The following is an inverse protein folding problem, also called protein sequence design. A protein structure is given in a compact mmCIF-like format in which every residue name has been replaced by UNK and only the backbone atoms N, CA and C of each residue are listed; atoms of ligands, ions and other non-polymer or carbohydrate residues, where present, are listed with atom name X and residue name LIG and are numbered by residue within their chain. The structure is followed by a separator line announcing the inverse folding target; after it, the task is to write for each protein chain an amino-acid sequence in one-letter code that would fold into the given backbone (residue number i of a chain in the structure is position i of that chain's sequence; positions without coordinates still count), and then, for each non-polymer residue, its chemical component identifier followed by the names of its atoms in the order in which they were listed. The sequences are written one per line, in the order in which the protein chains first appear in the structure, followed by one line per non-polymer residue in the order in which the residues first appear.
data_IF_619522917074
#
_entry.id   IF_619522917074
#
_cell.length_a   1.000
_cell.length_b   1.000
_cell.length_c   1.000
_cell.angle_alpha   90.00
_cell.angle_beta   90.00
_cell.angle_gamma   90.00
#
_symmetry.space_group_name_H-M   'P 1'
#
loop_
_entity.id
_entity.type
_entity.pdbx_description
1 polymer ?
#
# COMPACT_ATOMS: atom_id res chain seq x y z
N UNK A 1 -21.23 22.94 -3.08
CA UNK A 1 -20.25 23.01 -4.40
C UNK A 1 -18.98 22.56 -4.43
N UNK A 2 -18.29 23.86 -4.33
CA UNK A 2 -16.65 23.66 -4.53
C UNK A 2 -15.96 22.67 -3.75
N UNK A 3 -16.70 22.47 -2.55
CA UNK A 3 -16.10 21.11 -1.42
C UNK A 3 -16.45 19.53 -1.78
N UNK A 4 -17.63 19.42 -2.58
CA UNK A 4 -17.48 17.94 -3.18
C UNK A 4 -16.57 17.89 -4.91
N UNK A 5 -16.79 18.83 -5.32
CA UNK A 5 -15.91 18.32 -6.87
C UNK A 5 -14.35 18.42 -6.12
N UNK A 6 -13.65 19.09 -4.85
CA UNK A 6 -12.57 18.68 -4.29
C UNK A 6 -12.10 17.18 -4.10
N UNK A 7 -13.41 16.87 -3.31
CA UNK A 7 -13.54 15.33 -2.30
C UNK A 7 -13.59 14.41 -3.89
N UNK A 8 -14.51 14.79 -4.49
CA UNK A 8 -14.65 13.78 -5.73
C UNK A 8 -13.74 13.10 -7.02
N UNK A 9 -12.91 14.48 -6.96
CA UNK A 9 -11.96 14.11 -7.62
C UNK A 9 -10.77 13.16 -7.57
N UNK A 10 -9.92 13.26 -6.55
CA UNK A 10 -9.29 11.99 -6.16
C UNK A 10 -9.92 10.72 -5.84
N UNK A 11 -11.27 10.36 -5.99
CA UNK A 11 -12.11 9.28 -5.67
C UNK A 11 -11.94 8.87 -7.08
N UNK A 12 -12.06 9.46 -8.10
CA UNK A 12 -12.21 9.61 -9.68
C UNK A 12 -10.68 9.21 -10.04
N UNK A 13 -10.28 10.10 -9.81
CA UNK A 13 -8.14 9.53 -10.34
C UNK A 13 -8.01 8.37 -9.22
N UNK A 14 -7.78 8.22 -8.01
CA UNK A 14 -7.85 6.62 -7.58
C UNK A 14 -8.55 5.61 -8.37
N UNK A 15 -9.95 5.34 -8.94
CA UNK A 15 -10.51 4.31 -9.69
C UNK A 15 -9.62 4.44 -11.19
N UNK A 16 -9.57 6.04 -12.07
CA UNK A 16 -8.82 5.95 -13.34
C UNK A 16 -7.40 5.39 -13.43
N UNK A 17 -6.48 5.40 -11.76
CA UNK A 17 -5.12 4.88 -12.24
C UNK A 17 -5.47 3.26 -11.12
N UNK A 18 -6.22 2.59 -10.58
CA UNK A 18 -5.91 1.76 -9.51
C UNK A 18 -6.67 1.01 -10.26
N UNK A 19 -7.84 0.80 -10.65
CA UNK A 19 -8.93 -0.15 -10.59
C UNK A 19 -8.44 -1.15 -11.75
N UNK A 20 -8.73 -2.72 -11.23
CA UNK A 20 -8.71 -3.76 -11.81
C UNK A 20 -9.33 -3.48 -13.33
N UNK A 21 -10.45 -3.09 -13.73
CA UNK A 21 -10.84 -3.00 -15.36
C UNK A 21 -10.74 -1.58 -16.10
N UNK A 22 -10.51 -2.53 -17.04
CA UNK A 22 -9.96 -1.18 -18.33
C UNK A 22 -11.25 0.10 -18.36
N UNK A 23 -12.62 -0.39 -17.89
CA UNK A 23 -13.72 -0.15 -18.70
C UNK A 23 -13.96 1.17 -17.45
N UNK A 24 -13.72 0.04 -16.04
CA UNK A 24 -13.69 0.99 -14.76
C UNK A 24 -13.10 2.26 -14.83
N UNK A 25 -11.47 2.30 -15.20
CA UNK A 25 -10.51 3.06 -15.36
C UNK A 25 -10.93 4.41 -16.04
N UNK A 26 -11.37 4.08 -17.36
CA UNK A 26 -12.06 4.96 -18.48
C UNK A 26 -13.19 6.00 -18.16
N UNK A 27 -14.14 4.97 -17.27
CA UNK A 27 -15.71 5.89 -17.32
C UNK A 27 -15.34 6.74 -15.97
N UNK A 28 -13.90 6.08 -15.39
CA UNK A 28 -13.94 7.49 -14.03
C UNK A 28 -12.95 8.72 -14.57
N UNK A 29 -12.17 8.50 -15.36
CA UNK A 29 -11.63 9.38 -16.50
C UNK A 29 -12.44 10.21 -17.06
N UNK A 30 -13.36 9.72 -17.49
CA UNK A 30 -14.27 10.31 -18.69
C UNK A 30 -15.16 11.14 -17.41
N UNK A 31 -15.30 11.08 -16.31
CA UNK A 31 -16.35 11.43 -15.06
C UNK A 31 -15.19 12.73 -14.82
N UNK A 32 -14.25 12.65 -14.60
CA UNK A 32 -13.15 13.30 -14.50
C UNK A 32 -13.18 14.88 -15.20
N UNK A 33 -12.70 14.52 -16.68
CA UNK A 33 -12.99 14.78 -17.69
C UNK A 33 -14.13 15.70 -17.88
N UNK A 34 -15.47 15.23 -17.92
CA UNK A 34 -16.66 16.19 -17.96
C UNK A 34 -16.77 17.20 -16.48
N UNK A 35 -16.26 16.43 -15.49
CA UNK A 35 -16.04 17.71 -14.76
C UNK A 35 -15.43 18.89 -14.73
N UNK A 36 -13.72 18.83 -14.77
CA UNK A 36 -12.95 19.71 -15.62
C UNK A 36 -13.76 20.54 -16.82
N UNK A 37 -14.42 19.49 -17.33
CA UNK A 37 -14.62 20.74 -18.77
C UNK A 37 -15.91 21.69 -18.47
N UNK A 38 -16.83 21.42 -17.90
CA UNK A 38 -18.09 22.09 -17.57
C UNK A 38 -17.77 22.74 -16.46
N UNK A 39 -17.46 22.26 -15.14
CA UNK A 39 -17.62 22.74 -13.53
C UNK A 39 -16.12 23.92 -13.71
N UNK A 40 -14.94 23.97 -14.53
CA UNK A 40 -13.87 24.74 -14.18
C UNK A 40 -13.45 24.02 -12.36
N UNK A 41 -12.05 25.10 -12.28
CA UNK A 41 -11.48 25.29 -11.06
C UNK A 41 -10.99 24.04 -10.12
N UNK A 42 -10.65 23.04 -11.58
CA UNK A 42 -9.91 21.58 -10.49
C UNK A 42 -8.37 21.93 -10.37
N UNK A 43 -7.90 21.60 -9.52
CA UNK A 43 -6.29 21.95 -9.52
C UNK A 43 -5.71 20.91 -10.20
N UNK A 44 -4.84 21.23 -11.23
CA UNK A 44 -3.98 20.68 -12.33
C UNK A 44 -4.81 19.97 -13.39
N UNK A 45 -6.76 20.21 -13.31
CA UNK A 45 -7.28 19.30 -14.23
C UNK A 45 -7.35 18.98 -15.76
N UNK A 46 -6.69 20.05 -16.00
CA UNK A 46 -6.34 20.15 -17.79
C UNK A 46 -4.96 18.97 -18.16
N UNK A 47 -4.22 19.17 -17.27
CA UNK A 47 -2.78 18.80 -17.47
C UNK A 47 -3.04 17.40 -16.93
N UNK A 48 -3.74 16.60 -16.15
CA UNK A 48 -4.34 15.60 -15.57
C UNK A 48 -4.98 15.00 -16.54
N UNK A 49 -6.27 15.37 -17.22
CA UNK A 49 -6.91 14.79 -18.43
C UNK A 49 -6.02 14.57 -19.29
N UNK A 50 -5.13 15.62 -19.86
CA UNK A 50 -4.29 15.27 -20.80
C UNK A 50 -3.61 14.23 -20.74
N UNK A 51 -2.99 13.67 -19.65
CA UNK A 51 -1.98 12.62 -19.08
C UNK A 51 -2.52 11.01 -18.73
N UNK A 52 -3.68 11.66 -18.23
CA UNK A 52 -4.82 10.30 -17.83
C UNK A 52 -5.65 9.82 -19.20
N UNK A 53 -5.25 10.15 -20.01
CA UNK A 53 -6.14 10.11 -21.23
C UNK A 53 -6.84 8.15 -21.69
N UNK A 54 -7.56 8.36 -22.60
CA UNK A 54 -7.62 6.65 -22.76
C UNK A 54 -7.06 5.42 -23.35
N UNK A 55 -6.02 5.81 -23.86
CA UNK A 55 -4.68 5.52 -24.35
C UNK A 55 -3.86 4.78 -23.29
N UNK A 56 -3.49 5.81 -22.40
CA UNK A 56 -2.70 5.80 -20.86
C UNK A 56 -2.92 4.84 -19.89
N UNK A 57 -4.93 4.72 -19.85
CA UNK A 57 -5.05 4.20 -18.75
C UNK A 57 -5.47 2.86 -18.99
N UNK A 58 -5.60 2.65 -20.41
CA UNK A 58 -5.54 1.05 -21.40
C UNK A 58 -4.76 0.11 -20.53
N UNK A 59 -3.48 0.26 -19.97
CA UNK A 59 -2.65 -0.52 -19.35
C UNK A 59 -2.61 -0.30 -17.83
N UNK A 60 -3.37 -1.33 -17.44
CA UNK A 60 -2.90 -1.23 -16.00
C UNK A 60 -1.96 -1.25 -14.82
N UNK A 61 -0.55 -1.44 -15.69
CA UNK A 61 0.90 -1.24 -15.03
C UNK A 61 0.96 0.32 -15.43
N UNK A 62 1.09 0.81 -16.98
CA UNK A 62 1.01 2.22 -16.92
C UNK A 62 0.09 3.40 -16.41
N UNK A 63 -1.04 2.78 -16.20
CA UNK A 63 -1.98 3.24 -15.18
C UNK A 63 -1.41 3.76 -13.59
N UNK A 64 -0.89 2.40 -13.09
CA UNK A 64 0.03 2.38 -11.68
C UNK A 64 1.24 3.23 -11.89
N UNK A 65 1.69 2.69 -12.52
CA UNK A 65 3.19 2.86 -12.53
C UNK A 65 3.37 4.35 -12.92
N UNK A 66 3.03 5.28 -13.76
CA UNK A 66 3.11 6.01 -14.58
C UNK A 66 2.25 7.09 -14.05
N UNK A 67 0.58 6.72 -14.70
CA UNK A 67 -0.32 7.74 -14.30
C UNK A 67 -0.40 8.76 -12.94
N UNK A 68 -0.64 7.43 -11.97
CA UNK A 68 -0.99 7.61 -10.96
C UNK A 68 0.53 8.35 -10.10
N UNK A 69 1.13 8.40 -10.57
CA UNK A 69 2.95 8.71 -10.10
C UNK A 69 3.10 10.69 -10.40
N UNK A 70 2.12 10.75 -11.78
CA UNK A 70 2.61 11.86 -12.13
C UNK A 70 1.70 12.55 -11.55
N UNK A 71 0.27 12.17 -11.11
CA UNK A 71 -0.88 12.74 -10.57
C UNK A 71 -0.50 13.31 -9.17
N UNK A 72 0.10 12.01 -8.57
CA UNK A 72 0.59 12.31 -6.81
C UNK A 72 1.27 13.21 -6.73
N UNK A 73 2.67 13.71 -7.90
CA UNK A 73 3.34 14.80 -7.70
C UNK A 73 3.05 16.27 -7.93
N UNK A 74 1.17 16.59 -7.99
CA UNK A 74 0.44 17.54 -7.99
C UNK A 74 0.13 17.97 -6.71
N UNK A 75 0.11 18.65 -5.99
CA UNK A 75 -0.12 19.35 -4.37
C UNK A 75 -1.88 18.87 -4.26
N UNK A 76 -2.35 18.09 -2.93
CA UNK A 76 -3.68 17.39 -2.91
C UNK A 76 -3.48 16.58 -3.84
N UNK A 77 -2.90 16.28 -4.34
CA UNK A 77 -2.98 14.21 -4.94
C UNK A 77 -2.59 13.14 -4.27
N UNK A 78 -1.39 13.89 -3.29
CA UNK A 78 -0.28 12.42 -3.08
C UNK A 78 -1.02 12.08 -1.88
N UNK A 79 -2.08 12.55 -1.45
CA UNK A 79 -2.35 11.83 0.04
C UNK A 79 -3.65 10.80 -0.20
N UNK A 80 -4.30 11.49 -1.03
CA UNK A 80 -5.35 10.54 -1.06
C UNK A 80 -5.10 9.17 -2.33
N UNK A 81 -3.87 9.30 -3.00
CA UNK A 81 -3.21 8.29 -3.53
C UNK A 81 -2.60 6.67 -2.85
N UNK A 82 -1.89 7.62 -1.81
CA UNK A 82 -0.89 6.55 -1.14
C UNK A 82 -1.70 6.14 0.27
N UNK A 83 -2.41 6.97 0.40
CA UNK A 83 -3.54 6.67 1.92
C UNK A 83 -4.60 5.10 1.65
N UNK A 84 -4.93 4.95 0.46
CA UNK A 84 -5.77 4.37 0.12
C UNK A 84 -5.29 2.85 0.54
N UNK A 85 -6.88 1.96 1.19
CA UNK A 85 -6.45 0.94 1.55
C UNK A 85 -5.79 -0.34 0.91
N UNK A 86 -6.80 0.06 -0.63
CA UNK A 86 -5.89 -0.71 -1.25
C UNK A 86 -4.42 -0.87 -1.59
N UNK A 87 -4.06 0.69 -1.99
CA UNK A 87 -2.40 0.76 -2.58
C UNK A 87 -1.75 0.47 -0.93
N UNK A 88 -2.14 0.74 0.18
CA UNK A 88 -1.50 0.18 1.37
C UNK A 88 -1.43 -1.42 1.18
N UNK A 89 -2.83 -2.36 0.90
CA UNK A 89 -2.52 -3.37 1.18
C UNK A 89 -2.01 -4.33 0.14
N UNK A 90 -1.26 -3.77 -1.29
CA UNK A 90 -0.68 -3.95 -2.39
C UNK A 90 0.61 -3.97 -1.74
N UNK A 91 0.90 -2.72 -1.14
CA UNK A 91 2.08 -2.46 -0.71
C UNK A 91 2.80 -3.78 0.33
N UNK A 92 2.11 -4.06 1.34
CA UNK A 92 2.20 -4.64 2.62
C UNK A 92 2.52 -5.88 1.67
N UNK A 93 1.77 -6.33 0.46
CA UNK A 93 1.53 -7.90 0.54
C UNK A 93 3.04 -8.04 -0.44
N UNK A 94 3.26 -7.12 -1.41
CA UNK A 94 4.93 -7.01 -1.75
C UNK A 94 6.21 -7.00 -0.86
N UNK A 95 5.65 -6.07 -0.12
CA UNK A 95 7.13 -6.35 1.00
C UNK A 95 7.29 -7.21 1.94
N UNK A 96 6.09 -8.33 2.02
CA UNK A 96 5.85 -9.66 2.52
C UNK A 96 6.95 -10.56 1.63
N UNK A 97 6.86 -10.85 0.32
CA UNK A 97 7.56 -11.09 -0.26
C UNK A 97 8.72 -10.66 -0.82
N UNK A 98 9.37 -9.50 -0.78
CA UNK A 98 10.57 -8.93 -0.95
C UNK A 98 11.32 -8.74 -0.15
N UNK A 99 10.67 -8.80 1.10
CA UNK A 99 11.80 -8.15 2.87
C UNK A 99 11.75 -9.58 3.05
N UNK A 100 11.67 -11.12 3.07
CA UNK A 100 11.66 -12.56 3.68
C UNK A 100 12.56 -13.10 3.08
N UNK A 101 13.53 -13.49 4.08
CA UNK A 101 14.86 -13.84 3.96
C UNK A 101 16.05 -13.14 4.16
N UNK A 102 16.02 -11.85 3.32
CA UNK A 102 16.79 -10.59 2.99
C UNK A 102 17.63 -10.67 3.51
N UNK A 103 19.23 -10.15 2.74
CA UNK A 103 20.25 -9.86 4.05
C UNK A 103 20.69 -8.75 2.96
N UNK A 104 19.63 -7.81 2.29
CA UNK A 104 20.17 -6.67 1.87
C UNK A 104 19.57 -5.85 3.38
N UNK A 105 20.73 -5.08 3.85
CA UNK A 105 20.45 -3.82 4.92
C UNK A 105 19.60 -2.45 4.43
N UNK A 106 19.81 -2.30 3.20
CA UNK A 106 19.19 -0.74 2.87
C UNK A 106 17.78 -1.17 2.12
N UNK A 107 17.81 -2.53 1.44
CA UNK A 107 15.98 -3.01 1.43
C UNK A 107 15.56 -3.51 3.20
N UNK A 108 15.90 -3.52 4.09
CA UNK A 108 15.33 -4.05 5.04
C UNK A 108 14.74 -2.96 5.97
N UNK A 109 16.05 -2.15 5.45
CA UNK A 109 15.85 -0.03 6.14
C UNK A 109 14.28 0.00 5.87
N UNK A 110 14.89 0.53 4.65
CA UNK A 110 13.37 0.68 3.68
C UNK A 110 11.99 0.35 3.51
N UNK A 111 11.93 -0.97 3.81
CA UNK A 111 11.19 -1.79 4.33
C UNK A 111 10.03 -1.90 5.56
N UNK A 112 11.34 -1.62 6.34
CA UNK A 112 11.10 -1.12 8.14
C UNK A 112 10.37 0.43 8.17
N UNK A 113 11.18 1.46 7.23
CA UNK A 113 10.25 2.67 7.13
C UNK A 113 8.65 2.78 6.43
N UNK A 114 8.83 2.10 5.26
CA UNK A 114 7.50 1.64 5.11
C UNK A 114 6.62 1.50 5.71
N UNK A 115 7.00 0.22 6.12
CA UNK A 115 5.82 -0.74 7.21
C UNK A 115 5.50 0.22 8.47
N UNK A 116 6.07 1.21 9.15
CA UNK A 116 6.18 2.22 9.76
C UNK A 116 5.39 3.42 9.74
N UNK A 117 5.31 3.63 8.27
CA UNK A 117 4.91 5.20 7.59
C UNK A 117 3.05 4.14 7.89
N UNK A 118 3.44 3.26 7.05
CA UNK A 118 1.71 2.54 6.73
C UNK A 118 0.75 1.82 8.02
N UNK A 119 1.72 2.01 9.23
CA UNK A 119 1.09 1.32 10.40
C UNK A 119 0.57 2.76 11.43
N UNK A 120 1.44 3.60 11.09
CA UNK A 120 1.17 4.80 11.57
C UNK A 120 -0.40 6.03 10.86
N UNK A 121 -0.16 5.59 9.39
CA UNK A 121 -1.64 6.08 8.61
C UNK A 121 -3.29 4.96 8.81
N UNK A 122 -2.94 4.25 9.10
CA UNK A 122 -3.93 3.60 8.36
C UNK A 122 -5.23 2.03 9.18
N UNK A 123 -5.92 2.97 9.54
CA UNK A 123 -6.61 2.01 10.69
C UNK A 123 -6.95 1.15 10.21
N UNK A 124 -7.18 0.96 9.12
CA UNK A 124 -7.99 -0.63 8.65
C UNK A 124 -6.28 -1.84 8.76
N UNK A 125 -5.50 -1.90 8.44
CA UNK A 125 -4.51 -2.20 7.73
C UNK A 125 -3.00 -1.84 8.07
N UNK A 126 -3.18 -1.04 9.51
CA UNK A 126 -2.00 -1.19 11.02
C UNK A 126 -2.06 -1.95 11.55
N UNK A 127 -2.43 -3.27 11.52
CA UNK A 127 -1.92 -4.30 12.72
C UNK A 127 -1.20 -5.19 11.63
N UNK A 128 -1.79 -5.18 10.42
CA UNK A 128 -0.55 -6.07 9.26
C UNK A 128 0.76 -5.47 9.16
N UNK A 129 0.69 -4.26 9.19
CA UNK A 129 1.88 -3.65 9.30
C UNK A 129 2.98 -3.70 10.39
N UNK A 130 2.08 -3.09 11.59
CA UNK A 130 2.55 -3.65 13.05
C UNK A 130 3.33 -4.98 13.02
N UNK A 131 2.40 -6.03 12.81
CA UNK A 131 2.88 -7.03 12.35
C UNK A 131 3.89 -7.89 12.05
N UNK A 132 4.23 -7.28 10.72
CA UNK A 132 5.28 -7.40 9.98
C UNK A 132 6.69 -7.01 10.83
N UNK A 133 6.48 -5.57 11.50
CA UNK A 133 7.70 -4.60 12.00
C UNK A 133 7.93 -5.83 13.33
N UNK A 134 6.97 -6.06 14.51
CA UNK A 134 7.62 -7.05 15.59
C UNK A 134 7.89 -8.37 15.04
N UNK A 135 8.11 -8.66 13.62
CA UNK A 135 8.40 -9.69 12.46
C UNK A 135 10.08 -9.43 12.95
N UNK A 136 10.67 -8.30 12.39
CA UNK A 136 11.94 -8.45 12.58
C UNK A 136 12.60 -7.92 13.97
N UNK A 137 11.91 -7.78 15.03
CA UNK A 137 12.32 -7.75 16.55
C UNK A 137 13.00 -9.07 16.33
N UNK A 138 12.78 -10.32 15.88
CA UNK A 138 13.55 -11.80 16.15
C UNK A 138 14.58 -11.78 14.50
N UNK A 139 14.71 -10.96 13.82
CA UNK A 139 15.48 -11.09 12.53
C UNK A 139 16.90 -11.40 13.45
N UNK A 140 17.60 -12.37 12.55
CA UNK A 140 18.67 -12.64 12.65
C UNK A 140 19.90 -11.46 13.13
N UNK A 141 19.75 -10.43 12.01
CA UNK A 141 20.44 -8.75 12.59
C UNK A 141 20.67 -8.10 13.09
N UNK A 142 20.84 -7.98 14.19
CA UNK A 142 20.62 -7.02 15.64
C UNK A 142 20.63 -5.61 15.31
N UNK A 143 21.32 -4.99 14.35
CA UNK A 143 20.93 -3.66 13.59
C UNK A 143 19.64 -3.33 13.14
N UNK A 144 19.15 -4.81 12.59
CA UNK A 144 17.89 -4.50 12.24
C UNK A 144 16.47 -4.93 13.03
N UNK A 145 17.22 -5.88 14.46
CA UNK A 145 16.02 -5.85 15.45
C UNK A 145 16.25 -4.49 15.74
N UNK A 146 17.01 -3.61 16.24
CA UNK A 146 16.90 -2.12 16.87
C UNK A 146 16.05 -1.24 16.18
N UNK A 147 16.45 -0.64 14.35
CA UNK A 147 16.32 -0.28 13.95
C UNK A 147 14.33 -0.58 13.66
N UNK A 148 13.76 -1.49 14.11
CA UNK A 148 12.07 -2.04 13.55
C UNK A 148 11.55 -1.92 15.11
N UNK A 149 12.82 -1.87 16.80
CA UNK A 149 12.01 -1.19 17.59
C UNK A 149 12.08 -0.21 17.54
N UNK A 150 12.86 0.97 17.44
CA UNK A 150 12.80 2.33 17.44
C UNK A 150 11.54 2.22 16.44
N UNK A 151 11.14 1.89 15.49
CA UNK A 151 10.33 2.19 14.54
C UNK A 151 8.76 1.49 15.13
N UNK A 152 8.68 0.83 15.66
CA UNK A 152 7.27 -0.09 16.83
C UNK A 152 7.05 1.12 17.90
N UNK A 153 8.70 1.28 18.67
CA UNK A 153 7.75 2.68 19.67
C UNK A 153 7.58 4.09 19.13
N UNK A 154 7.89 4.05 17.56
CA UNK A 154 7.37 5.28 17.34
C UNK A 154 5.96 5.33 16.83
N UNK A 155 5.73 4.45 16.26
CA UNK A 155 4.46 3.78 16.01
C UNK A 155 3.48 3.60 17.05
N UNK A 156 3.87 3.49 18.07
CA UNK A 156 2.97 3.00 19.15
C UNK A 156 2.88 4.48 19.79
N UNK A 157 3.62 5.09 19.90
CA UNK A 157 3.53 6.90 20.69
C UNK A 157 2.37 7.42 19.29
N UNK A 158 2.11 7.22 18.30
CA UNK A 158 1.49 7.72 17.03
C UNK A 158 0.30 7.45 16.64
N UNK A 159 -0.31 6.68 17.55
CA UNK A 159 -1.02 4.87 17.09
C UNK A 159 -1.54 4.58 18.52
N UNK A 160 -2.03 5.42 19.53
CA UNK A 160 -2.50 4.21 21.00
C UNK A 160 -4.07 3.59 20.67
N UNK A 161 -4.47 3.53 19.37
CA UNK A 161 -5.97 2.70 19.02
C UNK A 161 -4.96 1.34 18.68
N UNK A 162 -3.82 1.18 17.94
CA UNK A 162 -3.15 -0.53 17.53
C UNK A 162 -3.47 -1.00 18.67
N UNK A 163 -3.27 -0.74 19.74
CA UNK A 163 -3.03 -1.81 21.21
C UNK A 163 -4.39 -1.53 22.24
N UNK A 164 -4.52 -2.13 23.08
CA UNK A 164 -5.60 -1.66 24.36
C UNK A 164 -5.18 -0.74 25.00
N UNK A 165 -5.57 -0.01 25.40
CA UNK A 165 -4.92 0.68 26.51
C UNK A 165 -4.59 0.40 27.74
N UNK A 166 -5.03 -0.46 28.66
CA UNK A 166 -4.14 -1.23 29.16
C UNK A 166 -3.06 -2.21 29.11
N UNK A 167 -2.34 -2.13 27.71
CA UNK A 167 -1.14 -2.29 27.48
C UNK A 167 -0.26 -1.97 26.63
N UNK A 168 -0.55 -0.83 26.12
CA UNK A 168 0.42 0.44 25.71
C UNK A 168 1.54 0.94 26.10
N UNK A 169 0.93 0.64 27.74
CA UNK A 169 2.37 1.24 28.74
C UNK A 169 3.51 0.04 28.83
N UNK A 170 3.22 -0.78 29.21
CA UNK A 170 3.86 -2.28 29.19
C UNK A 170 4.47 -2.66 27.77
N UNK A 171 3.65 -2.31 26.69
CA UNK A 171 4.37 -2.44 25.18
C UNK A 171 5.58 -1.38 25.15
N UNK A 172 5.73 -0.25 25.38
CA UNK A 172 6.23 1.08 25.25
C UNK A 172 7.49 0.28 26.80
N UNK A 173 7.50 0.09 27.34
CA UNK A 173 8.32 -0.59 28.46
C UNK A 173 9.46 -1.23 27.98
N UNK A 174 8.39 -2.92 27.30
CA UNK A 174 9.45 -3.70 26.96
C UNK A 174 10.11 -3.14 25.28
N UNK A 175 9.80 -2.26 24.68
CA UNK A 175 10.50 -2.17 23.74
C UNK A 175 11.73 -1.50 24.03
N UNK A 176 11.53 -0.16 25.40
CA UNK A 176 12.57 0.50 25.31
C UNK A 176 13.57 0.17 26.29
N UNK A 177 13.23 -0.72 26.87
CA UNK A 177 14.33 -1.94 28.41
C UNK A 177 15.04 -2.92 27.67
N UNK A 178 14.31 -3.43 26.36
CA UNK A 178 14.86 -5.04 25.82
C UNK A 178 15.97 -3.99 24.85
N UNK A 179 17.11 -5.09 25.05
CA UNK A 179 18.56 -4.59 24.32
C UNK A 179 18.56 -5.35 23.15
N UNK A 180 18.02 -4.84 21.86
CA UNK A 180 17.37 -5.35 21.21
C UNK A 180 18.54 -6.09 20.17
N UNK A 181 19.36 -5.13 20.23
CA UNK A 181 21.27 -5.48 19.84
C UNK A 181 21.88 -7.16 20.63
N UNK A 182 20.99 -7.27 21.87
CA UNK A 182 21.89 -8.39 22.14
C UNK A 182 21.15 -9.72 21.26
N UNK A 183 21.71 -10.98 22.30
CA UNK A 183 21.10 -12.16 21.76
C UNK A 183 20.14 -12.67 21.44
N UNK A 184 20.04 -13.09 20.31
CA UNK A 184 18.37 -13.86 19.98
C UNK A 184 17.48 -14.31 20.69
N UNK A 185 17.95 -15.15 21.57
CA UNK A 185 17.39 -15.67 23.26
C UNK A 185 16.63 -15.23 23.74
N UNK A 186 17.68 -14.28 23.74
CA UNK A 186 17.14 -12.61 25.23
C UNK A 186 16.27 -11.71 24.46
N UNK A 187 16.15 -11.84 23.24
CA UNK A 187 15.13 -10.85 22.39
C UNK A 187 13.44 -11.61 22.13
N UNK A 188 13.82 -13.03 22.09
CA UNK A 188 12.69 -13.95 21.59
C UNK A 188 11.30 -13.66 22.74
N UNK A 189 11.17 -13.86 23.70
CA UNK A 189 10.45 -14.10 24.84
C UNK A 189 9.53 -12.62 25.02
N UNK A 190 10.31 -11.13 24.40
CA UNK A 190 10.06 -10.00 25.02
C UNK A 190 9.34 -10.14 23.74
N UNK A 191 9.39 -10.22 22.12
CA UNK A 191 9.01 -10.46 20.97
C UNK A 191 7.42 -11.46 21.23
N UNK A 192 7.82 -12.41 22.01
CA UNK A 192 6.30 -12.76 22.03
C UNK A 192 5.20 -12.29 23.21
N UNK A 193 5.71 -11.59 23.86
CA UNK A 193 5.19 -11.07 24.81
C UNK A 193 4.37 -9.96 23.85
N UNK A 194 4.87 -9.32 23.36
CA UNK A 194 4.76 -8.07 22.46
C UNK A 194 3.91 -8.45 21.21
N UNK A 195 3.85 -9.86 20.61
CA UNK A 195 2.86 -10.32 20.07
C UNK A 195 1.11 -10.91 20.81
N UNK A 196 1.66 -10.88 21.71
CA UNK A 196 0.01 -11.43 22.66
C UNK A 196 -0.15 -10.14 22.91
N UNK A 197 0.12 -9.13 23.27
CA UNK A 197 -0.17 -7.60 23.56
C UNK A 197 -0.62 -6.35 22.48
N UNK A 198 -0.07 -6.75 21.30
CA UNK A 198 -0.88 -6.42 20.31
C UNK A 198 -2.12 -6.82 19.62
N UNK A 199 -2.11 -8.24 20.24
CA UNK A 199 -3.17 -8.82 19.60
C UNK A 199 -3.48 -9.85 18.13
N UNK A 200 -2.02 -9.76 18.28
CA UNK A 200 -1.47 -10.19 16.78
C UNK A 200 -1.52 -12.07 16.82
N UNK A 201 -1.99 -12.43 15.58
CA UNK A 201 -2.58 -13.98 15.77
C UNK A 201 -0.86 -14.67 15.15
N UNK A 202 0.14 -15.20 15.57
CA UNK A 202 1.32 -15.86 15.50
C UNK A 202 1.97 -16.40 13.82
N UNK A 203 0.23 -17.00 14.21
CA UNK A 203 -0.25 -18.09 12.70
C UNK A 203 -0.15 -17.58 11.70
N UNK A 204 -0.57 -16.08 11.03
CA UNK A 204 -0.84 -15.79 10.16
C UNK A 204 0.28 -15.76 8.64
N UNK A 205 1.80 -16.61 9.01
CA UNK A 205 2.56 -17.08 7.96
C UNK A 205 2.52 -18.62 7.89
N UNK A 206 1.98 -19.42 8.20
CA UNK A 206 1.70 -20.56 8.52
C UNK A 206 0.51 -21.81 7.21
N UNK A 207 0.01 -20.63 6.88
CA UNK A 207 -0.91 -20.94 5.61
C UNK A 207 -0.04 -20.49 3.96
N UNK A 208 0.23 -21.57 4.00
CA UNK A 208 0.52 -22.30 2.49
C UNK A 208 -0.28 -23.64 2.61
N UNK A 209 -0.91 -24.02 2.22
CA UNK A 209 -1.65 -24.75 1.37
C UNK A 209 -3.18 -24.96 1.04
N UNK A 210 -4.00 -24.93 0.06
CA UNK A 210 -3.84 -25.92 -1.27
C UNK A 210 -4.64 -25.79 -2.16
N UNK A 211 -3.75 -24.59 -3.72
CA UNK A 211 -4.56 -25.05 -4.61
C UNK A 211 -4.00 -26.30 -5.54
N UNK A 212 -4.64 -26.99 -5.25
CA UNK A 212 -4.54 -28.32 -6.60
C UNK A 212 -3.63 -27.82 -7.96
N UNK A 213 -2.19 -28.42 -8.24
CA UNK A 213 -2.09 -28.08 -9.44
C UNK A 213 -3.02 -29.21 -10.40
N UNK A 214 -3.72 -28.54 -11.38
CA UNK A 214 -4.36 -28.90 -12.50
C UNK A 214 -4.03 -27.91 -13.51
N UNK A 215 -3.29 -28.13 -14.32
CA UNK A 215 -2.86 -27.56 -15.97
C UNK A 215 -3.40 -26.15 -15.98
N UNK A 216 -2.29 -25.45 -16.31
CA UNK A 216 -1.75 -23.99 -16.63
C UNK A 216 -1.94 -24.30 -18.08
N UNK A 217 -3.19 -24.69 -19.06
CA UNK A 217 -2.93 -24.03 -20.40
C UNK A 217 -2.66 -22.54 -20.29
N UNK A 218 -1.79 -22.08 -20.94
CA UNK A 218 -1.59 -20.92 -20.65
C UNK A 218 -2.95 -20.00 -21.70
N UNK A 219 -3.42 -18.98 -21.08
CA UNK A 219 -4.66 -18.10 -21.60
C UNK A 219 -3.86 -17.28 -22.61
N UNK A 220 -4.45 -17.35 -23.96
CA UNK A 220 -3.42 -16.44 -24.32
C UNK A 220 -4.08 -14.66 -23.94
N UNK A 221 -2.92 -14.03 -24.26
CA UNK A 221 -3.06 -12.33 -23.42
C UNK A 221 -4.05 -11.88 -24.02
N UNK A 222 -5.30 -11.69 -23.87
CA UNK A 222 -6.26 -10.88 -24.29
C UNK A 222 -5.81 -9.56 -24.44
N UNK A 223 -5.75 -9.01 -25.86
CA UNK A 223 -5.38 -7.50 -25.57
C UNK A 223 -6.70 -6.57 -25.40
N UNK A 224 -6.52 -5.98 -24.23
CA UNK A 224 -7.43 -5.39 -23.21
C UNK A 224 -8.10 -4.48 -24.57
N UNK A 225 -7.05 -3.72 -25.64
CA UNK A 225 -7.71 -2.84 -26.60
C UNK A 225 -8.16 -3.27 -27.80
N UNK A 226 -8.73 -4.76 -27.90
CA UNK A 226 -9.50 -5.61 -29.10
C UNK A 226 -10.50 -4.31 -29.43
N UNK A 227 -11.10 -4.15 -28.43
CA UNK A 227 -13.05 -3.35 -28.79
C UNK A 227 -12.58 -1.97 -28.96
N UNK A 228 -11.12 -1.43 -28.53
CA UNK A 228 -10.90 -0.23 -29.13
C UNK A 228 -10.54 -0.13 -30.64
N UNK A 229 -9.56 -1.14 -30.94
CA UNK A 229 -9.05 -1.22 -32.46
C UNK A 229 -9.86 -1.62 -33.37
N UNK A 230 -11.23 -2.52 -33.07
CA UNK A 230 -12.36 -2.11 -33.89
C UNK A 230 -13.41 -1.48 -34.32
N UNK A 231 -13.19 -0.08 -32.96
CA UNK A 231 -13.82 0.97 -33.19
C UNK A 231 -13.76 2.00 -33.41
N UNK A 232 -12.15 1.87 -33.57
CA UNK A 232 -11.38 2.89 -34.66
C UNK A 232 -11.38 2.64 -35.96
N UNK A 233 -11.21 1.46 -36.29
CA UNK A 233 -10.91 1.04 -37.84
C UNK A 233 -12.79 1.11 -37.93
N UNK A 234 -13.68 1.06 -37.36
CA UNK A 234 -15.11 1.68 -38.22
C UNK A 234 -15.73 2.99 -38.25
N UNK A 235 -14.59 3.97 -37.49
CA UNK A 235 -15.03 4.76 -37.24
C UNK A 235 -13.78 5.89 -38.54
N UNK A 236 -13.01 5.51 -39.15
CA UNK A 236 -12.78 5.90 -40.69
C UNK A 236 -11.79 7.14 -40.40
N UNK A 237 -10.89 7.16 -39.44
CA UNK A 237 -9.61 7.70 -39.21
C UNK A 237 -8.24 6.75 -39.90
#
# INVERSE_FOLDING_TARGET
MRNILEQLAPHLLSVACYDREVNCRRAAAAAFQENVGRQGNYPHGIDIVNNADYFSLSSRVNSYLHIAVSIAQYEGYLYPFAHTPTFCAGVLDSLAIELKGSKDFSKLYAGIAILGYIASISESINSRAISHLVTFLGHRYPKIRKASAEQVYLVLLQNASLVPEDKIEKSLEIIAETCWEGDVETTTPQRLELYDLVGLDPGLFNTTNKVSSKDSKRKPVTDENASYSSLVGSSGF
#
